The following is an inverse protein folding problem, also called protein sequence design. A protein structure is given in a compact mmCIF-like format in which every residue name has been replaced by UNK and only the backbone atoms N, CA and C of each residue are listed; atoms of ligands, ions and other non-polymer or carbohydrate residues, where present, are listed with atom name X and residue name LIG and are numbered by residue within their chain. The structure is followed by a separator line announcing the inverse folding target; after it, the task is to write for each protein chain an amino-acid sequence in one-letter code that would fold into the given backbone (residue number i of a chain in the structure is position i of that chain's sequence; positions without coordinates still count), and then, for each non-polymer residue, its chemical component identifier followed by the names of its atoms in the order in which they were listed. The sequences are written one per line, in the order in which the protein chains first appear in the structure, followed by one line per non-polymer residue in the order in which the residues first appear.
data_IF_783890178131
#
_entry.id   IF_783890178131
#
_cell.length_a   1.000
_cell.length_b   1.000
_cell.length_c   1.000
_cell.angle_alpha   90.00
_cell.angle_beta   90.00
_cell.angle_gamma   90.00
#
_symmetry.space_group_name_H-M   'P 1'
#
loop_
_entity.id
_entity.type
_entity.pdbx_description
1 polymer ?
#
# COMPACT_ATOMS: atom_id res chain seq x y z
N UNK A 1 10.67 -9.69 -4.10
CA UNK A 1 9.35 -8.07 -4.76
C UNK A 1 9.17 -7.85 -3.99
N UNK A 2 9.45 -6.17 -4.39
CA UNK A 2 8.73 -5.37 -3.05
C UNK A 2 7.81 -5.19 -3.21
N UNK A 3 6.96 -5.06 -2.22
CA UNK A 3 5.32 -4.89 -1.60
C UNK A 3 4.91 -3.67 -1.46
N UNK A 4 3.99 -3.20 -1.47
CA UNK A 4 3.86 -1.68 -0.99
C UNK A 4 2.53 -2.32 -0.75
N UNK A 5 2.08 -1.39 0.62
CA UNK A 5 0.55 -0.92 1.01
C UNK A 5 0.30 0.60 1.44
N UNK A 6 -1.03 0.54 -0.05
CA UNK A 6 -1.40 2.16 0.23
C UNK A 6 -2.49 1.92 1.44
N UNK A 7 -2.68 2.72 2.24
CA UNK A 7 -3.77 2.98 3.33
C UNK A 7 -4.21 4.36 2.76
N UNK A 8 -5.81 4.10 3.22
CA UNK A 8 -6.75 5.00 2.90
C UNK A 8 -6.16 5.99 1.32
N UNK A 9 -5.95 4.56 0.21
CA UNK A 9 -6.36 4.86 -1.05
C UNK A 9 -5.36 6.26 -1.96
N UNK A 10 -4.49 5.36 -3.11
CA UNK A 10 -3.87 6.30 -4.15
C UNK A 10 -4.92 6.72 -4.65
N UNK A 11 -4.61 7.36 -5.94
CA UNK A 11 -5.41 6.92 -7.33
C UNK A 11 -5.08 6.22 -8.00
N UNK A 12 -5.58 5.68 -8.51
CA UNK A 12 -5.77 4.45 -9.60
C UNK A 12 -4.27 4.58 -10.57
N UNK A 13 -4.34 5.38 -11.19
CA UNK A 13 -3.16 6.00 -11.42
C UNK A 13 -1.82 6.07 -11.12
N UNK A 14 -1.65 6.70 -9.83
CA UNK A 14 -0.52 6.23 -9.15
C UNK A 14 -0.64 4.74 -8.57
N UNK A 15 -1.36 4.26 -8.51
CA UNK A 15 -1.64 2.29 -8.57
C UNK A 15 -0.82 1.77 -9.95
N UNK A 16 -1.46 2.24 -10.89
CA UNK A 16 -0.95 1.62 -11.99
C UNK A 16 0.39 1.44 -12.44
N UNK A 17 0.88 3.15 -12.24
CA UNK A 17 2.16 3.50 -12.56
C UNK A 17 3.51 2.44 -11.52
N UNK A 18 2.80 2.59 -10.43
CA UNK A 18 3.50 1.35 -9.53
C UNK A 18 3.83 0.03 -9.73
N UNK A 19 2.45 -0.69 -10.19
CA UNK A 19 2.53 -2.30 -10.99
C UNK A 19 3.58 -2.29 -12.25
N UNK A 20 3.33 -1.51 -12.63
CA UNK A 20 4.26 -1.14 -14.26
C UNK A 20 5.60 -1.13 -13.81
N UNK A 21 6.00 -0.46 -12.53
CA UNK A 21 7.54 -0.47 -11.98
C UNK A 21 8.06 -1.65 -11.24
N UNK A 22 7.19 -2.67 -11.58
CA UNK A 22 7.38 -4.24 -10.65
C UNK A 22 7.67 -4.78 -9.52
N UNK A 23 6.41 -2.83 -8.76
CA UNK A 23 6.25 -3.36 -7.43
C UNK A 23 4.45 -4.54 -7.29
N UNK A 24 3.98 -4.89 -6.27
CA UNK A 24 3.28 -5.58 -5.56
C UNK A 24 2.65 -4.38 -4.88
N UNK A 25 1.39 -3.64 -4.98
CA UNK A 25 0.74 -3.22 -4.61
C UNK A 25 -0.49 -3.40 -4.29
N UNK A 26 -0.91 -3.16 -2.80
CA UNK A 26 -1.86 -3.93 -2.41
C UNK A 26 -2.19 -2.25 -1.76
N UNK A 27 -3.81 -1.71 -2.37
CA UNK A 27 -4.59 -0.41 -2.11
C UNK A 27 -5.72 -1.21 -1.26
N UNK A 28 -5.58 -0.86 -0.20
CA UNK A 28 -6.64 -1.40 0.72
C UNK A 28 -6.29 -0.86 2.17
N UNK A 29 -7.59 -0.41 2.95
CA UNK A 29 -7.88 0.56 3.90
C UNK A 29 -7.57 -0.70 5.08
N UNK A 30 -6.55 -0.67 6.18
CA UNK A 30 -6.74 -1.50 7.32
C UNK A 30 -7.25 -0.35 8.62
N UNK A 31 -7.62 -1.49 9.55
CA UNK A 31 -8.09 0.10 11.10
C UNK A 31 -6.42 -0.13 11.67
N UNK A 32 -6.33 0.77 12.32
CA UNK A 32 -5.05 0.67 13.23
C UNK A 32 -4.35 -0.54 14.22
N UNK A 33 -5.56 -0.89 14.75
CA UNK A 33 -5.47 -2.33 15.07
C UNK A 33 -4.49 -3.92 14.42
N UNK A 34 -5.09 -3.42 13.01
CA UNK A 34 -4.73 -4.68 12.35
C UNK A 34 -3.67 -4.44 11.32
N UNK A 35 -3.20 -2.87 11.22
CA UNK A 35 -2.50 -1.92 10.34
C UNK A 35 -0.75 -2.66 10.71
N UNK A 36 -0.23 -2.94 12.17
CA UNK A 36 0.61 -3.38 12.48
C UNK A 36 1.01 -4.62 11.92
N UNK A 37 0.21 -5.91 12.28
CA UNK A 37 0.20 -7.26 11.55
C UNK A 37 0.28 -7.30 10.70
N UNK A 38 -0.33 -5.96 9.65
CA UNK A 38 -0.53 -6.25 8.17
C UNK A 38 1.06 -6.07 7.69
N UNK A 39 1.62 -4.93 8.05
CA UNK A 39 2.42 -4.63 7.76
C UNK A 39 3.93 -5.28 7.75
N UNK A 40 4.03 -6.71 8.42
CA UNK A 40 5.26 -7.48 8.37
C UNK A 40 5.40 -7.77 7.18
N UNK A 41 4.34 -7.88 6.40
CA UNK A 41 4.59 -8.54 5.42
C UNK A 41 4.51 -7.58 4.01
N UNK A 42 4.84 -5.89 4.48
CA UNK A 42 5.40 -5.33 3.30
C UNK A 42 6.23 -4.68 3.57
N UNK A 43 6.94 -4.33 2.55
CA UNK A 43 8.58 -3.22 2.51
C UNK A 43 8.00 -1.75 2.82
N UNK A 44 6.87 -1.60 1.95
CA UNK A 44 6.70 0.11 2.04
C UNK A 44 5.15 0.39 2.33
N UNK A 45 4.89 1.21 3.08
CA UNK A 45 3.79 2.03 3.66
C UNK A 45 3.63 3.24 3.07
N UNK A 46 2.35 3.60 2.04
CA UNK A 46 2.22 4.42 1.42
C UNK A 46 0.91 5.03 2.52
N UNK A 47 1.42 5.93 3.28
CA UNK A 47 -0.17 6.78 4.13
C UNK A 47 -0.47 8.04 3.03
N UNK A 48 -1.91 8.22 2.99
CA UNK A 48 -2.57 9.37 3.14
C UNK A 48 -3.09 10.52 3.92
N UNK A 49 -2.64 11.60 3.92
CA UNK A 49 -3.06 12.07 5.05
C UNK A 49 -4.78 13.18 4.73
N UNK A 50 -5.39 12.59 5.18
CA UNK A 50 -7.00 13.25 5.10
C UNK A 50 -6.87 15.13 5.22
#
# INVERSE_FOLDING_TARGET
MIRILTNDGLQQGAVDKLVSMGFKVVNTHYDKDVLGEVLKDFDVLVIRSA
#
